data_IF_893456744272
#
_entry.id   IF_893456744272
#
_cell.length_a   1.000
_cell.length_b   1.000
_cell.length_c   1.000
_cell.angle_alpha   90.00
_cell.angle_beta   90.00
_cell.angle_gamma   90.00
#
_symmetry.space_group_name_H-M   'P 1'
#
loop_
_entity.id
_entity.type
_entity.pdbx_description
1 polymer ?
#
# COMPACT_ATOMS: atom_id res chain seq x y z
N UNK A 1 -7.97 -8.68 -10.15
CA UNK A 1 -7.94 -7.52 -9.42
C UNK A 1 -5.88 -7.34 -10.54
N UNK A 2 -5.85 -6.06 -10.80
CA UNK A 2 -4.49 -5.65 -10.90
C UNK A 2 -3.77 -5.15 -10.56
N UNK A 3 -2.10 -5.52 -10.30
CA UNK A 3 -1.04 -4.98 -9.57
C UNK A 3 0.23 -4.84 -10.54
N UNK A 4 0.11 -3.59 -10.15
CA UNK A 4 1.38 -2.85 -11.08
C UNK A 4 2.22 -2.44 -10.10
N UNK A 5 3.63 -2.68 -10.59
CA UNK A 5 5.21 -2.09 -10.13
C UNK A 5 5.91 -1.03 -10.75
N UNK A 6 5.50 0.22 -10.58
CA UNK A 6 6.83 1.19 -10.98
C UNK A 6 8.06 1.77 -10.07
N UNK A 7 9.26 1.56 -10.53
CA UNK A 7 10.56 1.22 -9.86
C UNK A 7 11.10 2.90 -10.64
N UNK A 8 11.24 4.14 -9.47
CA UNK A 8 11.83 5.32 -9.86
C UNK A 8 12.68 5.37 -8.66
N UNK A 9 14.01 5.33 -8.96
CA UNK A 9 15.37 5.25 -8.48
C UNK A 9 15.12 4.37 -7.24
N UNK A 10 14.87 4.95 -5.80
CA UNK A 10 14.42 4.29 -4.74
C UNK A 10 13.35 4.27 -4.33
N UNK A 11 11.83 4.56 -5.02
CA UNK A 11 10.89 4.70 -4.44
C UNK A 11 10.23 3.79 -5.54
N UNK A 12 9.25 2.80 -4.96
CA UNK A 12 8.54 1.95 -5.45
C UNK A 12 7.14 2.38 -5.57
N UNK A 13 5.90 2.19 -6.53
CA UNK A 13 5.00 2.78 -6.31
C UNK A 13 4.14 1.43 -7.07
N UNK A 14 3.35 1.07 -6.14
CA UNK A 14 2.59 -0.25 -6.24
C UNK A 14 1.38 0.20 -6.23
N UNK A 15 0.40 0.12 -7.59
CA UNK A 15 -0.68 0.68 -8.30
C UNK A 15 -1.70 -0.85 -7.86
N UNK A 16 -2.81 -0.75 -7.11
CA UNK A 16 -4.18 -1.69 -7.20
C UNK A 16 -4.55 -1.36 -7.20
N UNK A 17 -5.64 -2.37 -8.56
CA UNK A 17 -7.02 -1.80 -9.25
C UNK A 17 -7.73 -3.27 -8.89
N UNK A 18 -9.35 -2.88 -7.92
CA UNK A 18 -10.03 -3.87 -8.11
C UNK A 18 -9.91 -4.05 -6.75
N UNK A 19 -10.67 -5.09 -5.88
CA UNK A 19 -11.04 -5.58 -4.70
C UNK A 19 -9.67 -6.31 -4.16
N UNK A 20 -10.14 -5.66 -2.71
CA UNK A 20 -8.82 -6.29 -1.89
C UNK A 20 -9.57 -7.28 -1.47
N UNK A 21 -9.61 -8.64 -1.09
CA UNK A 21 -10.57 -9.58 -0.25
C UNK A 21 -9.45 -10.47 0.06
N UNK A 22 -10.13 -11.65 0.62
CA UNK A 22 -8.93 -13.38 0.56
C UNK A 22 -8.95 -13.78 -0.60
N UNK A 23 -9.44 -13.45 -1.88
CA UNK A 23 -9.05 -14.34 -2.64
C UNK A 23 -7.56 -13.44 -4.16
N UNK A 24 -8.06 -12.06 -3.58
CA UNK A 24 -7.15 -11.49 -4.37
C UNK A 24 -5.62 -11.21 -3.75
N UNK A 25 -5.99 -11.13 -2.18
CA UNK A 25 -4.75 -9.96 -1.16
C UNK A 25 -3.16 -10.99 -1.51
N UNK A 26 -3.60 -12.37 -2.09
CA UNK A 26 -2.20 -13.31 -2.03
C UNK A 26 -1.12 -12.53 -3.00
N UNK A 27 -1.96 -12.33 -3.93
CA UNK A 27 -1.29 -11.81 -5.40
C UNK A 27 -0.32 -10.30 -4.89
N UNK A 28 -1.34 -9.54 -4.37
CA UNK A 28 -0.41 -8.38 -3.83
C UNK A 28 0.68 -8.52 -2.75
N UNK A 29 0.48 -9.57 -1.47
CA UNK A 29 1.19 -9.78 -0.84
C UNK A 29 2.57 -10.39 -1.47
N UNK A 30 2.76 -11.20 -1.92
CA UNK A 30 3.60 -11.98 -3.03
C UNK A 30 4.31 -10.83 -3.72
N UNK A 31 3.67 -9.97 -4.67
CA UNK A 31 4.04 -8.82 -5.29
C UNK A 31 4.98 -7.60 -4.06
N UNK A 32 4.39 -7.03 -3.26
CA UNK A 32 5.21 -6.65 -2.35
C UNK A 32 5.75 -6.90 -1.56
N UNK A 33 5.99 -7.93 -0.92
CA UNK A 33 7.08 -9.02 -0.31
C UNK A 33 8.08 -8.84 -1.79
N UNK A 34 8.08 -9.49 -2.60
CA UNK A 34 9.31 -9.31 -3.52
C UNK A 34 10.05 -8.62 -3.88
N UNK A 35 9.06 -7.11 -4.27
CA UNK A 35 9.48 -6.03 -4.34
C UNK A 35 10.52 -5.43 -2.85
N UNK A 36 10.07 -6.02 -1.96
CA UNK A 36 10.96 -5.66 -0.29
C UNK A 36 11.65 -6.52 -0.65
N UNK A 37 12.08 -7.66 -1.18
CA UNK A 37 13.24 -8.60 -0.56
C UNK A 37 13.93 -7.94 -2.19
N UNK A 38 13.81 -7.81 -2.88
CA UNK A 38 14.60 -7.07 -4.19
C UNK A 38 15.83 -5.83 -3.38
N UNK A 39 15.34 -4.95 -2.53
CA UNK A 39 16.10 -3.71 -1.61
C UNK A 39 15.21 -2.32 -1.63
N UNK A 40 13.51 -2.57 -2.21
CA UNK A 40 12.93 -1.60 -2.28
C UNK A 40 12.04 -1.45 -1.59
N UNK A 41 12.77 -0.74 0.00
CA UNK A 41 11.92 -0.50 1.21
C UNK A 41 11.34 0.77 1.30
N UNK A 42 11.38 1.81 0.49
CA UNK A 42 10.24 3.24 0.29
C UNK A 42 9.50 2.48 -0.67
N UNK A 43 7.91 2.85 0.30
CA UNK A 43 7.17 1.97 -1.35
C UNK A 43 5.61 2.98 -0.90
N UNK A 44 4.79 3.27 -1.94
CA UNK A 44 3.58 4.12 -1.76
C UNK A 44 2.63 2.93 -2.66
N UNK A 45 1.79 2.55 -1.78
CA UNK A 45 0.23 1.58 -2.31
C UNK A 45 -0.68 2.52 -2.99
N UNK A 46 -0.74 3.02 -3.80
CA UNK A 46 -1.80 3.68 -5.00
C UNK A 46 -2.89 2.64 -5.10
N UNK A 47 -3.91 3.19 -4.05
CA UNK A 47 -5.15 2.53 -3.99
C UNK A 47 -6.57 3.18 -4.40
N UNK A 48 -6.33 4.19 -5.58
CA UNK A 48 -7.10 4.94 -6.07
C UNK A 48 -7.80 4.56 -6.76
N UNK A 49 -7.76 3.18 -7.73
CA UNK A 49 -8.48 2.34 -8.15
C UNK A 49 -9.75 0.81 -7.31
N UNK A 50 -8.80 0.89 -6.01
CA UNK A 50 -9.65 0.00 -5.08
C UNK A 50 -10.98 0.38 -4.04
N UNK A 51 -11.83 -0.07 -4.94
CA UNK A 51 -13.57 0.01 -3.94
C UNK A 51 -13.29 -0.30 -2.82
N UNK A 52 -12.85 -1.82 -2.49
CA UNK A 52 -13.38 -2.69 -1.35
C UNK A 52 -12.26 -2.93 -0.70
N UNK A 53 -11.87 -3.54 0.77
CA UNK A 53 -10.81 -3.69 1.49
C UNK A 53 -11.19 -4.70 2.43
N UNK A 54 -10.90 -5.55 2.59
CA UNK A 54 -11.16 -6.46 3.55
C UNK A 54 -10.22 -6.90 4.52
N UNK A 55 -10.03 -7.26 5.83
CA UNK A 55 -9.73 -7.79 6.94
C UNK A 55 -8.23 -8.24 6.12
N UNK A 56 -8.22 -9.14 4.74
CA UNK A 56 -6.72 -9.65 4.57
C UNK A 56 -6.31 -8.89 3.88
N UNK A 57 -6.72 -7.61 3.23
CA UNK A 57 -5.80 -6.39 2.52
C UNK A 57 -5.62 -5.53 3.72
N UNK A 58 -6.08 -5.49 5.04
CA UNK A 58 -5.22 -4.52 5.88
C UNK A 58 -4.45 -5.25 6.63
N UNK A 59 -4.59 -7.09 6.85
CA UNK A 59 -3.40 -7.54 7.10
C UNK A 59 -1.68 -7.29 6.01
N UNK A 60 -2.07 -7.84 4.82
CA UNK A 60 -0.96 -6.99 3.75
C UNK A 60 -0.34 -5.96 3.96
N UNK A 61 -1.26 -4.67 4.12
CA UNK A 61 -0.87 -3.47 4.39
C UNK A 61 0.29 -3.60 6.11
N UNK A 62 -0.31 -4.70 7.16
CA UNK A 62 0.37 -4.34 7.77
C UNK A 62 1.67 -5.12 7.66
N UNK A 63 1.98 -6.31 7.28
CA UNK A 63 3.01 -6.87 7.69
C UNK A 63 3.99 -6.21 6.81
N UNK A 64 3.68 -5.75 5.13
CA UNK A 64 4.44 -4.74 4.55
C UNK A 64 5.08 -3.47 5.36
N UNK A 65 4.25 -3.19 6.12
CA UNK A 65 4.88 -1.98 6.85
C UNK A 65 5.81 -1.85 7.59
N UNK A 66 5.64 -3.13 8.67
CA UNK A 66 6.60 -4.15 9.71
C UNK A 66 7.72 -4.91 8.60
N UNK A 67 7.64 -4.87 7.67
CA UNK A 67 8.91 -5.55 6.44
C UNK A 67 9.46 -4.23 6.17
N UNK A 68 9.41 -3.19 5.83
CA UNK A 68 9.92 -2.04 5.30
C UNK A 68 10.55 -1.33 6.60
N UNK A 69 10.04 -1.66 7.76
CA UNK A 69 10.47 -0.69 9.39
C UNK A 69 11.72 -0.99 9.78
N UNK A 70 12.56 0.40 9.96
CA UNK A 70 13.86 0.32 9.83
C UNK A 70 14.70 0.08 8.76
N UNK A 71 14.25 0.43 7.68
CA UNK A 71 15.21 0.18 6.66
C UNK A 71 14.30 1.42 5.33
N UNK A 72 13.00 1.41 5.43
CA UNK A 72 12.60 2.78 4.66
C UNK A 72 11.01 2.60 5.08
N UNK A 73 10.24 2.87 4.03
CA UNK A 73 8.83 3.59 4.49
C UNK A 73 7.40 3.38 3.62
N UNK A 74 6.74 2.67 3.94
CA UNK A 74 5.50 2.36 3.22
C UNK A 74 4.37 3.38 3.65
N UNK A 75 3.72 3.78 2.54
CA UNK A 75 2.43 5.01 2.70
C UNK A 75 1.35 4.52 1.83
N UNK A 76 0.23 5.24 1.88
CA UNK A 76 -0.75 4.82 1.11
C UNK A 76 -1.63 6.64 0.63
N UNK A 77 -1.67 6.13 -0.41
CA UNK A 77 -2.86 7.37 -1.20
C UNK A 77 -3.35 6.89 -2.31
N UNK A 78 -4.20 7.91 -2.58
CA UNK A 78 -5.81 7.92 -3.50
C UNK A 78 -6.78 7.04 -2.67
N UNK A 79 -7.13 6.93 -1.41
CA UNK A 79 -8.06 5.85 -0.69
C UNK A 79 -9.72 6.55 -1.05
N UNK A 80 -10.24 5.68 -1.99
CA UNK A 80 -11.41 6.00 -1.51
C UNK A 80 -12.62 6.15 -0.03
N UNK A 81 -13.63 6.72 -0.16
CA UNK A 81 -14.36 7.17 1.00
C UNK A 81 -14.56 5.77 1.94
N UNK A 82 -14.83 4.65 1.22
CA UNK A 82 -15.21 3.66 1.66
C UNK A 82 -13.84 2.94 2.34
N UNK A 83 -13.00 2.29 1.61
CA UNK A 83 -11.68 2.56 2.17
C UNK A 83 -10.91 3.31 2.95
N UNK A 84 -10.67 4.61 3.28
CA UNK A 84 -10.40 5.21 4.53
C UNK A 84 -11.68 4.71 5.38
N UNK A 85 -12.30 5.01 5.48
CA UNK A 85 -13.63 4.26 6.50
C UNK A 85 -13.08 3.13 7.57
N UNK A 86 -12.72 2.07 6.93
CA UNK A 86 -12.35 0.52 6.82
C UNK A 86 -10.81 1.05 7.94
N UNK A 87 -9.87 1.69 6.73
CA UNK A 87 -8.54 1.83 7.58
C UNK A 87 -8.86 2.84 8.85
N UNK A 88 -9.29 3.63 9.12
CA UNK A 88 -9.38 4.72 10.12
C UNK A 88 -10.13 3.76 11.20
N UNK A 89 -11.41 3.41 11.07
CA UNK A 89 -12.00 2.02 11.99
C UNK A 89 -11.27 1.03 12.54
N UNK A 90 -10.10 0.62 11.18
CA UNK A 90 -8.97 -0.28 11.85
C UNK A 90 -7.99 0.00 12.76
N UNK A 91 -8.22 1.21 13.08
CA UNK A 91 -6.81 1.94 13.77
C UNK A 91 -5.48 2.24 12.85
N UNK A 92 -5.22 1.66 11.60
CA UNK A 92 -4.13 1.56 10.53
C UNK A 92 -4.06 3.67 10.59
N UNK A 93 -4.59 4.52 10.34
CA UNK A 93 -4.10 5.50 10.07
C UNK A 93 -3.11 6.06 11.06
N UNK A 94 -2.90 5.45 13.07
CA UNK A 94 -1.74 5.78 13.33
C UNK A 94 -0.17 4.99 12.76
N UNK A 95 -0.65 3.86 12.34
CA UNK A 95 0.79 2.74 12.24
C UNK A 95 0.91 3.38 10.40
N UNK A 96 0.53 3.95 9.45
CA UNK A 96 0.81 4.14 8.54
C UNK A 96 0.18 5.28 7.87
N UNK A 97 1.14 6.32 7.19
CA UNK A 97 0.71 7.60 6.63
C UNK A 97 -0.28 7.39 5.37
N UNK A 98 -1.25 8.38 5.37
CA UNK A 98 -2.27 8.00 4.40
C UNK A 98 -1.86 9.12 3.38
N UNK A 99 -2.25 9.53 2.38
CA UNK A 99 -2.02 10.77 1.70
C UNK A 99 -3.59 10.99 0.71
N UNK A 100 -3.91 12.13 0.23
CA UNK A 100 -4.75 12.47 -0.79
C UNK A 100 -5.09 11.37 -1.62
N UNK A 101 -3.58 11.96 -2.68
CA UNK A 101 -2.86 11.14 -4.27
C UNK A 101 -1.91 11.29 -4.19
N UNK A 102 -1.11 10.42 -5.17
CA UNK A 102 0.36 10.01 -5.28
C UNK A 102 1.47 11.40 -4.85
N UNK A 103 1.08 12.26 -6.03
CA UNK A 103 1.64 13.63 -5.59
C UNK A 103 1.93 14.08 -4.30
N UNK A 104 1.69 13.72 -3.40
CA UNK A 104 1.26 14.13 -2.08
C UNK A 104 2.54 12.78 -1.21
N UNK A 105 1.89 11.53 -1.93
CA UNK A 105 2.44 10.42 -1.33
C UNK A 105 4.10 10.77 -1.55
N UNK A 106 4.33 10.79 -3.03
CA UNK A 106 5.65 11.05 -3.43
C UNK A 106 6.82 11.84 -2.36
N UNK A 107 5.99 13.49 -2.27
CA UNK A 107 6.17 14.67 -1.78
C UNK A 107 7.06 14.43 -0.34
N UNK A 108 6.98 13.08 0.54
CA UNK A 108 7.35 12.58 1.52
C UNK A 108 8.51 11.92 1.15
N UNK A 109 8.84 11.46 0.15
CA UNK A 109 10.35 10.66 -0.23
C UNK A 109 11.32 11.90 -0.65
N UNK A 110 11.05 12.82 -1.14
CA UNK A 110 12.22 13.96 -1.45
C UNK A 110 11.57 14.04 -2.96
#
# INVERSE_FOLDING_TARGET
>A
MTVKCDTLDNLTVIRVAGRLDSVTCSELEDKTLRTIGAGQHNLILDLSEVPFISSAGLRVILIATKKVHGQGKLVLCGLKAQVREIIEMAGFHNIIKVYDDLEGAKAVFG
#
